data_IF_006850307536
#
_entry.id   IF_006850307536
#
_cell.length_a   1.000
_cell.length_b   1.000
_cell.length_c   1.000
_cell.angle_alpha   90.00
_cell.angle_beta   90.00
_cell.angle_gamma   90.00
#
_symmetry.space_group_name_H-M   'P 1'
#
loop_
_entity.id
_entity.type
_entity.pdbx_description
1 polymer ?
#
# COMPACT_ATOMS: atom_id res chain seq x y z
N UNK A 1 -8.62 -9.48 -25.34
CA UNK A 1 -7.39 -9.85 -24.82
C UNK A 1 -7.33 -10.81 -24.02
N UNK A 2 -6.65 -11.46 -23.73
CA UNK A 2 -7.05 -12.38 -22.11
C UNK A 2 -5.34 -11.85 -21.80
N UNK A 3 -5.21 -11.26 -20.24
CA UNK A 3 -4.42 -10.80 -19.40
C UNK A 3 -4.46 -11.05 -18.37
N UNK A 4 -3.42 -11.82 -18.13
CA UNK A 4 -2.69 -12.64 -16.85
C UNK A 4 -2.23 -12.09 -15.66
N UNK A 5 -3.02 -11.91 -14.66
CA UNK A 5 -2.50 -10.82 -13.73
C UNK A 5 -2.08 -11.28 -12.14
N UNK A 6 -0.68 -11.09 -12.01
CA UNK A 6 -0.39 -11.20 -10.47
C UNK A 6 -0.84 -11.17 -9.08
N UNK A 7 -1.77 -11.75 -9.20
CA UNK A 7 -2.06 -11.38 -7.04
C UNK A 7 -1.41 -11.68 -5.96
N UNK A 8 0.09 -11.71 -6.74
CA UNK A 8 0.67 -12.27 -5.23
C UNK A 8 1.07 -10.71 -4.59
N UNK A 9 0.20 -10.47 -3.52
CA UNK A 9 0.15 -9.17 -3.12
C UNK A 9 0.51 -9.49 -1.39
N UNK A 10 0.92 -10.46 -0.91
CA UNK A 10 0.61 -10.70 0.46
C UNK A 10 0.08 -11.14 1.70
N UNK A 11 -0.16 -11.62 3.13
CA UNK A 11 -0.68 -12.51 3.53
C UNK A 11 -1.60 -11.53 3.99
N UNK A 12 -1.73 -10.21 3.38
CA UNK A 12 -2.75 -8.79 4.37
C UNK A 12 -2.53 -8.22 2.82
N UNK A 13 -4.51 -8.16 2.61
CA UNK A 13 -4.67 -6.97 1.84
C UNK A 13 -3.78 -5.77 2.46
N UNK A 14 -3.06 -5.11 1.57
CA UNK A 14 -2.49 -3.71 1.73
C UNK A 14 -3.02 -3.15 0.82
N UNK A 15 -2.39 -1.49 0.68
CA UNK A 15 -2.79 -0.06 -0.55
C UNK A 15 -2.60 -0.98 -1.93
N UNK A 16 -1.78 -1.80 -1.82
CA UNK A 16 -1.33 -2.21 -3.88
C UNK A 16 -2.24 -3.19 -3.53
N UNK A 17 -2.86 -4.15 -2.98
CA UNK A 17 -4.08 -4.82 -3.25
C UNK A 17 -5.15 -4.55 -3.40
N UNK A 18 -5.91 -3.60 -2.30
CA UNK A 18 -6.99 -2.26 -3.27
C UNK A 18 -6.37 -1.86 -3.99
N UNK A 19 -5.75 -1.25 -4.72
CA UNK A 19 -5.62 -0.35 -5.85
C UNK A 19 -6.07 -1.59 -7.04
N UNK A 20 -4.95 -2.86 -6.84
CA UNK A 20 -5.36 -3.78 -7.70
C UNK A 20 -6.83 -4.33 -8.14
N UNK A 21 -7.58 -4.54 -6.85
CA UNK A 21 -9.08 -4.76 -6.90
C UNK A 21 -9.75 -3.38 -7.48
N UNK A 22 -9.31 -2.56 -7.67
CA UNK A 22 -10.27 -1.22 -8.15
C UNK A 22 -9.96 -0.80 -9.20
N UNK A 23 -9.27 -1.34 -9.93
CA UNK A 23 -8.00 -1.01 -11.35
C UNK A 23 -9.34 -2.48 -11.75
N UNK A 24 -8.70 -3.59 -11.33
CA UNK A 24 -9.80 -4.80 -11.84
C UNK A 24 -11.35 -4.31 -12.33
N UNK A 25 -12.08 -4.15 -11.14
CA UNK A 25 -13.31 -3.99 -11.29
C UNK A 25 -13.82 -2.54 -12.58
N UNK A 26 -12.79 -1.56 -12.79
CA UNK A 26 -13.05 -0.82 -13.52
C UNK A 26 -12.57 -1.08 -14.86
N UNK A 27 -11.40 -1.75 -15.03
CA UNK A 27 -11.29 -2.33 -16.45
C UNK A 27 -12.16 -3.65 -16.44
N UNK A 28 -12.96 -4.44 -15.77
CA UNK A 28 -14.25 -5.26 -16.23
C UNK A 28 -15.11 -4.46 -16.41
N UNK A 29 -15.62 -3.34 -15.90
CA UNK A 29 -16.77 -2.58 -16.75
C UNK A 29 -16.55 -1.90 -17.63
N UNK A 30 -15.10 -1.14 -18.39
CA UNK A 30 -14.67 -0.52 -18.95
C UNK A 30 -15.18 -1.53 -20.55
N UNK A 31 -14.35 -2.21 -20.16
CA UNK A 31 -13.52 -3.20 -21.81
C UNK A 31 -13.97 -4.98 -21.24
N UNK A 32 -15.19 -4.82 -21.38
CA UNK A 32 -16.15 -6.16 -21.09
C UNK A 32 -15.54 -7.32 -22.31
N UNK A 33 -14.77 -7.21 -23.30
CA UNK A 33 -14.84 -8.17 -24.04
C UNK A 33 -13.36 -8.43 -24.02
N UNK A 34 -12.58 -8.04 -23.14
CA UNK A 34 -11.45 -8.52 -22.29
C UNK A 34 -11.56 -9.63 -21.44
N UNK A 35 -10.73 -10.64 -21.20
CA UNK A 35 -10.79 -11.82 -20.09
C UNK A 35 -9.36 -11.31 -19.37
N UNK A 36 -9.81 -11.03 -17.89
CA UNK A 36 -8.92 -10.51 -16.97
C UNK A 36 -8.42 -11.87 -16.44
N UNK A 37 -7.52 -12.87 -15.58
CA UNK A 37 -7.19 -13.85 -15.13
C UNK A 37 -6.34 -13.10 -13.90
N UNK A 38 -7.08 -13.13 -12.73
CA UNK A 38 -5.73 -13.28 -11.52
C UNK A 38 -5.54 -14.08 -10.99
N UNK A 39 -4.44 -14.50 -10.81
CA UNK A 39 -3.92 -15.88 -10.34
C UNK A 39 -3.21 -15.20 -8.73
N UNK A 40 -4.20 -15.43 -7.67
CA UNK A 40 -4.06 -14.86 -6.54
C UNK A 40 -3.63 -16.25 -5.49
N UNK A 41 -2.38 -15.68 -4.43
CA UNK A 41 -2.00 -16.68 -3.68
C UNK A 41 -2.55 -17.01 -1.88
N UNK A 42 -3.41 -15.92 -2.05
CA UNK A 42 -4.54 -16.01 -1.01
C UNK A 42 -5.66 -15.44 -1.07
N UNK A 43 -6.80 -15.94 -0.10
CA UNK A 43 -8.19 -15.73 -0.16
C UNK A 43 -8.13 -14.20 0.64
N UNK A 44 -8.69 -13.30 -0.01
CA UNK A 44 -8.95 -12.16 0.57
C UNK A 44 -10.74 -11.61 0.71
N UNK A 45 -11.76 -11.69 1.65
CA UNK A 45 -12.60 -11.17 1.13
C UNK A 45 -13.26 -10.29 0.10
N UNK A 46 -12.43 -9.19 -0.16
CA UNK A 46 -12.25 -7.75 -0.63
C UNK A 46 -12.31 -9.09 -2.51
N UNK A 47 -11.49 -9.73 -2.31
CA UNK A 47 -12.04 -10.51 -4.13
C UNK A 47 -13.25 -10.68 -4.31
N UNK A 48 -14.17 -11.02 -3.55
CA UNK A 48 -15.51 -11.39 -3.86
C UNK A 48 -16.31 -10.04 -4.62
N UNK A 49 -15.74 -9.44 -4.47
CA UNK A 49 -16.26 -7.83 -5.06
C UNK A 49 -16.01 -7.94 -6.61
N UNK A 50 -15.58 -9.12 -7.05
CA UNK A 50 -14.95 -9.04 -8.56
C UNK A 50 -15.33 -10.50 -8.96
N UNK A 51 -16.05 -11.19 -8.10
CA UNK A 51 -17.12 -11.94 -8.96
C UNK A 51 -18.15 -12.00 -9.37
N UNK A 52 -18.69 -10.70 -9.32
CA UNK A 52 -19.88 -10.06 -9.80
C UNK A 52 -19.46 -9.86 -11.35
N UNK A 53 -18.00 -9.75 -12.11
CA UNK A 53 -17.93 -9.49 -13.59
C UNK A 53 -17.61 -10.63 -13.85
N UNK A 54 -18.23 -11.16 -15.49
CA UNK A 54 -18.27 -12.24 -16.00
C UNK A 54 -16.66 -12.68 -16.69
N UNK A 55 -16.50 -11.15 -17.31
CA UNK A 55 -15.00 -11.14 -17.87
C UNK A 55 -13.91 -11.48 -16.58
N UNK A 56 -13.91 -11.92 -15.46
CA UNK A 56 -12.93 -11.60 -14.73
C UNK A 56 -12.80 -13.31 -14.06
N UNK A 57 -12.16 -14.28 -14.18
CA UNK A 57 -11.98 -15.52 -13.64
C UNK A 57 -10.44 -15.53 -12.41
N UNK A 58 -10.71 -16.09 -11.27
CA UNK A 58 -10.16 -15.73 -10.33
C UNK A 58 -9.55 -17.69 -9.94
N UNK A 59 -8.09 -17.82 -10.51
CA UNK A 59 -7.57 -18.73 -10.35
C UNK A 59 -6.74 -18.79 -8.78
N UNK A 60 -7.12 -19.90 -7.96
CA UNK A 60 -6.16 -19.73 -6.69
C UNK A 60 -5.29 -20.80 -7.03
N UNK A 61 -3.93 -20.27 -6.56
CA UNK A 61 -2.86 -20.77 -6.32
C UNK A 61 -2.29 -20.75 -5.33
N UNK A 62 -2.16 -22.31 -4.18
CA UNK A 62 -1.77 -22.53 -2.80
C UNK A 62 0.17 -22.19 -2.89
N UNK A 63 0.25 -20.82 -2.78
CA UNK A 63 1.46 -20.66 -2.29
C UNK A 63 1.87 -19.54 -1.05
N UNK A 64 1.65 -20.05 0.11
CA UNK A 64 1.39 -20.22 1.62
C UNK A 64 2.24 -19.16 2.46
N UNK A 65 3.68 -18.87 1.77
CA UNK A 65 4.22 -18.12 2.62
C UNK A 65 4.91 -17.09 2.56
N UNK A 66 4.98 -16.08 2.89
CA UNK A 66 5.72 -15.04 1.99
C UNK A 66 7.39 -15.40 2.17
N UNK A 67 8.14 -15.07 1.31
CA UNK A 67 9.84 -14.67 1.22
C UNK A 67 10.04 -13.98 0.18
N UNK A 68 11.25 -13.13 0.24
CA UNK A 68 12.00 -12.64 -1.34
C UNK A 68 12.48 -13.46 -1.93
N UNK A 69 12.83 -14.67 -1.39
CA UNK A 69 13.02 -15.61 -2.00
C UNK A 69 11.68 -16.57 -3.41
N UNK A 70 10.50 -17.06 -1.98
CA UNK A 70 9.37 -17.25 -2.89
C UNK A 70 8.46 -16.90 -3.84
N UNK A 71 8.86 -15.37 -3.51
CA UNK A 71 8.28 -14.01 -4.66
C UNK A 71 8.98 -14.08 -6.05
N UNK A 72 10.44 -13.96 -5.98
CA UNK A 72 11.01 -14.56 -7.11
C UNK A 72 10.34 -15.81 -7.97
N UNK A 73 11.00 -16.58 -7.24
CA UNK A 73 10.24 -18.38 -7.67
C UNK A 73 8.79 -18.39 -8.16
N UNK A 74 7.85 -17.48 -7.69
CA UNK A 74 6.32 -17.05 -7.83
C UNK A 74 6.92 -16.56 -9.15
N UNK A 75 6.52 -15.48 -9.53
CA UNK A 75 7.01 -14.43 -10.73
C UNK A 75 8.13 -15.11 -11.90
N UNK A 76 9.00 -16.03 -11.73
CA UNK A 76 10.14 -16.61 -12.69
C UNK A 76 9.17 -18.02 -12.98
N UNK A 77 8.79 -18.59 -12.02
CA UNK A 77 8.42 -19.63 -12.61
C UNK A 77 6.81 -20.40 -12.95
N UNK A 78 5.75 -19.87 -11.57
CA UNK A 78 5.11 -20.28 -11.41
C UNK A 78 4.13 -19.61 -12.86
N UNK A 79 4.17 -18.40 -11.89
CA UNK A 79 3.40 -17.24 -13.00
C UNK A 79 3.54 -17.33 -14.48
N UNK A 80 4.96 -17.99 -14.88
CA UNK A 80 5.08 -18.06 -16.23
C UNK A 80 4.31 -19.32 -16.93
N UNK A 81 4.53 -20.31 -16.17
CA UNK A 81 3.61 -21.32 -16.53
C UNK A 81 1.98 -20.94 -16.49
N UNK A 82 1.78 -20.31 -15.67
CA UNK A 82 0.41 -20.44 -15.47
C UNK A 82 -0.50 -19.52 -16.75
N UNK A 83 0.15 -17.98 -16.41
CA UNK A 83 0.61 -17.35 -17.94
C UNK A 83 0.22 -18.11 -19.97
N UNK A 84 1.33 -19.16 -19.54
CA UNK A 84 1.08 -19.98 -21.05
C UNK A 84 -0.19 -20.82 -20.54
N UNK A 85 -0.54 -21.44 -19.84
CA UNK A 85 -1.21 -22.46 -19.27
C UNK A 85 -3.25 -21.88 -19.80
N UNK A 86 -2.91 -20.99 -19.05
CA UNK A 86 -4.60 -19.89 -19.67
C UNK A 86 -4.25 -18.93 -20.68
N UNK A 87 -3.26 -19.41 -21.77
CA UNK A 87 -3.75 -18.28 -22.75
C UNK A 87 -3.29 -16.88 -23.22
N UNK A 88 -2.50 -16.44 -21.92
CA UNK A 88 -2.38 -14.81 -21.76
C UNK A 88 -1.81 -14.46 -23.23
N UNK A 89 -2.15 -13.15 -23.52
CA UNK A 89 -1.89 -12.20 -24.34
C UNK A 89 -0.84 -11.12 -23.82
N UNK A 90 -0.91 -10.86 -22.38
CA UNK A 90 -0.21 -10.08 -21.50
C UNK A 90 0.19 -10.45 -20.16
N UNK A 91 0.60 -9.91 -19.68
CA UNK A 91 1.18 -10.19 -17.78
C UNK A 91 1.11 -8.56 -17.24
N UNK A 92 0.39 -8.78 -16.32
CA UNK A 92 0.09 -7.18 -15.43
C UNK A 92 0.78 -8.00 -13.86
N UNK A 93 1.72 -7.49 -13.89
CA UNK A 93 2.29 -7.35 -12.05
C UNK A 93 2.10 -5.49 -11.65
N UNK A 94 1.45 -6.15 -10.26
CA UNK A 94 1.14 -4.70 -9.55
C UNK A 94 1.53 -4.21 -8.85
N UNK A 95 2.86 -5.13 -8.34
CA UNK A 95 4.16 -4.65 -7.47
C UNK A 95 5.30 -4.84 -7.79
N UNK A 96 6.29 -4.99 -6.42
CA UNK A 96 7.62 -5.31 -7.01
C UNK A 96 8.10 -6.53 -7.04
N UNK A 97 9.21 -6.86 -8.12
CA UNK A 97 9.19 -8.18 -8.45
C UNK A 97 10.27 -8.14 -8.95
N UNK A 98 10.98 -9.06 -8.69
CA UNK A 98 12.57 -9.23 -9.26
C UNK A 98 12.07 -10.02 -10.91
N UNK A 99 12.11 -9.42 -12.11
CA UNK A 99 12.09 -10.23 -13.43
C UNK A 99 13.31 -10.08 -14.43
N UNK A 100 13.67 -11.55 -14.34
CA UNK A 100 14.83 -11.96 -15.04
C UNK A 100 14.53 -12.29 -16.57
N UNK A 101 13.08 -12.78 -16.49
CA UNK A 101 12.73 -13.26 -18.22
C UNK A 101 11.41 -13.40 -17.89
N UNK A 102 11.17 -13.54 -19.35
CA UNK A 102 9.35 -13.47 -19.01
C UNK A 102 9.09 -13.94 -20.69
N UNK A 103 7.72 -14.52 -20.62
CA UNK A 103 7.13 -15.08 -21.46
C UNK A 103 6.20 -14.54 -22.97
N UNK A 104 5.66 -13.53 -22.70
CA UNK A 104 5.40 -12.68 -23.10
C UNK A 104 5.20 -11.14 -22.83
N UNK A 105 4.54 -10.16 -23.38
CA UNK A 105 4.55 -8.87 -22.87
C UNK A 105 4.37 -8.80 -21.83
N UNK A 106 4.62 -8.36 -20.30
CA UNK A 106 4.60 -7.87 -19.57
C UNK A 106 4.53 -6.15 -19.23
N UNK A 107 3.52 -5.83 -18.51
CA UNK A 107 3.41 -4.55 -17.67
C UNK A 107 4.06 -4.59 -16.17
N UNK A 108 4.11 -3.56 -15.55
CA UNK A 108 4.77 -3.51 -14.05
C UNK A 108 4.01 -2.49 -13.83
N UNK A 109 4.15 -2.04 -12.59
CA UNK A 109 3.34 -0.89 -11.35
C UNK A 109 4.56 -1.33 -10.55
N UNK A 110 5.37 0.38 -10.71
CA UNK A 110 6.27 0.71 -10.03
C UNK A 110 5.97 2.24 -9.14
N UNK A 111 5.44 1.67 -7.85
CA UNK A 111 4.61 2.57 -6.75
C UNK A 111 5.62 3.58 -6.29
N UNK A 112 6.95 3.40 -5.86
CA UNK A 112 7.79 4.28 -5.46
C UNK A 112 9.42 3.57 -5.47
N UNK A 113 9.82 4.36 -5.32
CA UNK A 113 11.62 4.46 -5.30
C UNK A 113 12.29 4.79 -4.10
N UNK A 114 11.42 4.43 -2.93
CA UNK A 114 11.90 4.89 -1.21
C UNK A 114 13.03 4.48 -1.04
N UNK A 115 14.07 3.49 -1.49
CA UNK A 115 15.35 2.98 -0.91
C UNK A 115 16.68 4.25 -1.66
N UNK A 116 16.04 4.68 -3.10
CA UNK A 116 16.91 5.94 -3.40
C UNK A 116 16.65 7.27 -2.20
N UNK A 117 15.35 7.37 -2.01
CA UNK A 117 14.93 8.23 -1.68
C UNK A 117 15.22 8.68 0.19
N UNK A 118 14.85 7.27 0.76
CA UNK A 118 15.07 7.28 2.02
C UNK A 118 16.50 6.59 2.93
N UNK A 119 17.58 6.68 2.98
CA UNK A 119 18.60 6.27 3.56
C UNK A 119 18.01 5.40 4.80
N UNK A 120 18.56 4.11 5.27
CA UNK A 120 18.71 3.13 5.84
C UNK A 120 17.04 2.75 6.24
N UNK A 121 16.26 2.51 4.58
CA UNK A 121 14.78 2.29 4.98
C UNK A 121 14.53 0.92 5.14
N UNK A 122 15.67 0.76 4.58
CA UNK A 122 15.40 -1.56 4.80
C UNK A 122 17.30 -1.60 5.28
N UNK A 123 17.01 -2.80 5.39
CA UNK A 123 18.62 -3.49 6.06
C UNK A 123 19.45 -3.11 4.75
N UNK A 124 21.04 -3.01 5.09
CA UNK A 124 22.02 -3.02 3.92
C UNK A 124 22.08 -3.55 2.64
N UNK A 125 21.59 -5.46 3.29
CA UNK A 125 21.52 -6.12 1.85
C UNK A 125 20.36 -6.11 1.11
N UNK A 126 19.21 -6.07 1.41
CA UNK A 126 17.61 -4.81 0.99
C UNK A 126 17.76 -4.52 0.40
N UNK A 127 18.41 -2.94 0.62
CA UNK A 127 18.53 -1.56 0.31
C UNK A 127 19.71 -2.26 -1.24
N UNK A 128 20.97 -3.01 -1.11
CA UNK A 128 21.58 -3.28 -2.15
C UNK A 128 20.90 -4.13 -3.33
N UNK A 129 20.14 -4.80 -2.76
CA UNK A 129 19.35 -6.21 -3.92
C UNK A 129 18.45 -5.15 -4.72
N UNK A 130 17.65 -3.90 -3.90
CA UNK A 130 16.86 -3.47 -4.32
C UNK A 130 17.15 -2.61 -5.54
N UNK A 131 17.95 -1.36 -4.99
CA UNK A 131 18.78 -0.42 -6.00
C UNK A 131 19.55 -1.18 -7.19
N UNK A 132 20.68 -2.06 -6.75
CA UNK A 132 21.54 -2.91 -7.78
C UNK A 132 21.01 -3.31 -8.95
N UNK A 133 20.15 -4.61 -8.64
CA UNK A 133 19.75 -6.00 -8.98
C UNK A 133 18.18 -5.61 -9.41
N UNK A 134 16.98 -5.85 -8.20
CA UNK A 134 15.70 -5.89 -8.84
C UNK A 134 15.00 -4.40 -9.39
N UNK A 135 15.51 -3.33 -8.87
CA UNK A 135 14.87 -2.21 -9.63
C UNK A 135 15.03 -2.03 -11.12
N UNK A 136 16.25 -2.05 -11.34
CA UNK A 136 17.14 -1.91 -12.81
C UNK A 136 16.28 -3.12 -13.72
N UNK A 137 16.78 -4.61 -13.22
CA UNK A 137 16.15 -5.72 -13.59
C UNK A 137 14.19 -4.95 -14.30
N UNK A 138 13.36 -5.31 -13.18
CA UNK A 138 12.25 -5.16 -13.96
C UNK A 138 12.08 -3.91 -14.33
N UNK A 139 12.46 -2.91 -14.55
CA UNK A 139 12.66 -1.75 -15.47
C UNK A 139 12.76 -2.04 -16.87
N UNK A 140 14.42 -2.69 -16.89
CA UNK A 140 14.82 -2.91 -18.07
C UNK A 140 14.18 -3.96 -19.36
N UNK A 141 13.53 -5.04 -18.46
CA UNK A 141 12.84 -6.46 -18.75
C UNK A 141 11.54 -6.13 -18.94
N UNK A 142 10.64 -5.10 -18.17
CA UNK A 142 9.41 -5.18 -18.82
C UNK A 142 9.10 -4.27 -19.98
N UNK A 143 8.02 -4.70 -20.83
CA UNK A 143 7.28 -3.84 -21.88
C UNK A 143 7.32 -2.36 -21.47
N UNK A 144 6.23 -2.14 -20.63
CA UNK A 144 5.75 -1.22 -20.40
C UNK A 144 5.87 -1.10 -18.49
N UNK A 145 6.21 0.44 -18.14
CA UNK A 145 5.95 0.91 -17.01
C UNK A 145 4.97 1.66 -16.38
N UNK A 146 3.91 1.32 -15.34
CA UNK A 146 3.06 2.12 -14.97
C UNK A 146 3.44 2.48 -13.54
N UNK A 147 3.22 4.01 -13.54
CA UNK A 147 3.83 4.36 -11.74
C UNK A 147 2.16 5.33 -11.29
N UNK A 148 2.30 5.56 -10.25
CA UNK A 148 1.31 6.37 -9.67
C UNK A 148 1.55 7.62 -9.18
N UNK A 149 2.50 8.56 -9.53
CA UNK A 149 2.68 9.55 -9.23
C UNK A 149 3.67 10.41 -10.17
N UNK A 150 3.76 11.84 -10.24
CA UNK A 150 4.65 12.94 -10.61
C UNK A 150 6.12 12.61 -10.17
N UNK A 151 6.20 12.41 -8.79
CA UNK A 151 7.57 12.41 -8.23
C UNK A 151 8.02 11.05 -8.48
N UNK A 152 7.43 9.90 -8.41
CA UNK A 152 7.54 8.25 -8.60
C UNK A 152 7.81 8.20 -10.41
N UNK A 153 7.29 8.81 -11.30
CA UNK A 153 7.35 9.48 -12.38
C UNK A 153 9.10 9.96 -12.80
N UNK A 154 9.41 10.91 -12.32
CA UNK A 154 10.33 11.45 -12.40
C UNK A 154 11.87 11.10 -11.67
N UNK A 155 11.32 10.11 -10.26
CA UNK A 155 12.05 9.44 -9.78
C UNK A 155 12.75 7.84 -10.91
N UNK A 156 11.78 7.36 -11.28
CA UNK A 156 11.77 6.37 -12.23
C UNK A 156 13.25 6.56 -13.63
N UNK A 157 12.35 8.35 -14.09
CA UNK A 157 13.00 8.10 -15.06
C UNK A 157 14.96 8.44 -14.63
N UNK A 158 14.87 9.19 -13.20
CA UNK A 158 16.15 9.85 -13.26
C UNK A 158 16.88 8.87 -12.63
N UNK A 159 16.60 7.45 -11.62
CA UNK A 159 17.13 6.97 -11.19
C UNK A 159 17.20 5.59 -11.94
N UNK A 160 16.65 5.10 -12.61
CA UNK A 160 16.30 3.81 -13.45
C UNK A 160 16.71 4.11 -15.13
N UNK A 161 16.74 5.28 -15.77
CA UNK A 161 17.35 5.97 -16.77
C UNK A 161 15.92 5.44 -18.02
N UNK A 162 14.93 4.93 -17.67
CA UNK A 162 13.42 4.40 -18.03
C UNK A 162 13.43 5.89 -19.69
N UNK A 163 13.00 5.21 -20.43
CA UNK A 163 12.28 5.97 -21.16
C UNK A 163 11.10 6.49 -21.15
N UNK A 164 10.64 7.84 -21.44
CA UNK A 164 9.32 8.51 -21.00
C UNK A 164 8.55 7.66 -22.10
N UNK A 165 8.41 6.91 -23.00
CA UNK A 165 7.72 6.55 -24.35
C UNK A 165 7.45 5.19 -23.40
N UNK A 166 8.12 4.37 -22.58
CA UNK A 166 8.19 3.47 -21.79
C UNK A 166 7.18 3.61 -19.94
N UNK A 167 6.54 4.24 -19.85
CA UNK A 167 5.97 4.81 -18.70
C UNK A 167 4.89 5.88 -18.74
N UNK A 168 3.92 5.42 -18.33
CA UNK A 168 2.81 5.88 -18.15
C UNK A 168 2.31 6.28 -16.10
N UNK A 169 2.06 7.31 -16.22
CA UNK A 169 1.69 8.10 -15.13
C UNK A 169 -0.18 7.54 -15.00
N UNK A 170 -0.05 6.94 -13.93
CA UNK A 170 -1.67 6.05 -13.61
C UNK A 170 -1.81 6.80 -11.85
N UNK A 171 -2.81 7.72 -11.93
CA UNK A 171 -2.98 7.95 -10.56
C UNK A 171 -3.53 7.37 -9.84
N UNK A 172 -3.31 7.10 -8.36
CA UNK A 172 -4.27 5.92 -7.50
C UNK A 172 -5.36 7.46 -7.18
N UNK A 173 -6.40 6.41 -7.12
CA UNK A 173 -7.85 6.66 -6.53
C UNK A 173 -8.16 5.88 -5.17
N UNK A 174 -9.09 6.63 -3.98
CA UNK A 174 -9.57 5.78 -3.28
C UNK A 174 -11.10 5.33 -3.66
N UNK A 175 -11.41 4.20 -3.10
CA UNK A 175 -13.16 3.64 -3.12
C UNK A 175 -13.60 4.87 -2.47
N UNK A 176 -14.29 5.78 -3.04
CA UNK A 176 -15.89 6.88 -3.07
C UNK A 176 -16.69 6.03 -1.64
N UNK A 177 -17.26 4.61 -2.09
CA UNK A 177 -18.45 4.03 -1.26
C UNK A 177 -17.63 3.69 -0.09
N UNK A 178 -16.76 3.11 0.65
CA UNK A 178 -16.15 2.81 1.37
C UNK A 178 -15.43 4.06 2.07
N UNK A 179 -14.57 5.27 1.43
CA UNK A 179 -13.57 6.89 1.97
C UNK A 179 -15.09 7.78 1.59
N UNK A 180 -15.95 8.17 2.82
CA UNK A 180 -16.97 9.23 2.55
C UNK A 180 -17.43 9.85 3.91
N UNK A 181 -17.71 10.98 3.64
CA UNK A 181 -18.75 11.42 4.78
C UNK A 181 -19.53 10.44 5.79
N UNK A 182 -19.09 10.39 6.85
CA UNK A 182 -19.94 9.85 7.93
C UNK A 182 -20.93 10.34 8.96
N UNK A 183 -21.88 10.04 9.13
CA UNK A 183 -22.62 10.82 9.96
C UNK A 183 -22.30 10.45 11.84
N UNK A 184 -22.05 11.35 13.20
CA UNK A 184 -21.65 11.29 14.47
C UNK A 184 -22.21 9.62 14.87
N UNK A 185 -23.36 9.68 14.65
CA UNK A 185 -23.77 8.53 14.85
C UNK A 185 -23.39 7.38 14.54
N UNK A 186 -22.87 6.94 13.45
CA UNK A 186 -21.82 6.28 13.29
C UNK A 186 -20.53 6.17 13.32
N UNK A 187 -19.82 7.30 13.79
CA UNK A 187 -18.53 7.38 14.10
C UNK A 187 -18.34 6.96 15.39
N UNK A 188 -19.28 7.60 16.38
CA UNK A 188 -18.66 7.52 17.78
C UNK A 188 -18.64 6.18 18.46
N UNK A 189 -19.63 5.27 18.02
CA UNK A 189 -19.38 3.70 18.07
C UNK A 189 -18.36 3.17 17.94
N UNK A 190 -17.60 3.62 17.05
CA UNK A 190 -16.57 3.09 15.99
C UNK A 190 -15.12 3.36 17.36
N UNK A 191 -15.34 4.33 17.49
CA UNK A 191 -13.77 4.88 18.02
C UNK A 191 -14.23 4.97 19.69
N UNK A 192 -15.26 4.61 19.95
CA UNK A 192 -15.28 4.31 21.29
C UNK A 192 -14.77 3.21 21.86
N UNK A 193 -14.38 2.39 21.50
CA UNK A 193 -13.33 1.80 21.96
C UNK A 193 -12.38 1.15 22.08
N UNK A 194 -11.46 2.45 22.00
CA UNK A 194 -10.26 2.90 22.08
C UNK A 194 -10.41 4.18 23.14
N UNK A 195 -11.79 4.44 23.69
CA UNK A 195 -11.89 5.67 24.58
C UNK A 195 -11.86 6.70 23.55
N UNK A 196 -12.15 6.92 22.79
CA UNK A 196 -11.71 7.92 21.84
C UNK A 196 -12.78 8.87 21.57
N UNK A 197 -12.64 10.49 21.82
CA UNK A 197 -14.39 11.39 21.49
C UNK A 197 -13.80 12.09 19.82
N UNK A 198 -15.14 12.14 19.57
CA UNK A 198 -15.38 12.67 18.56
C UNK A 198 -14.36 14.08 18.29
N UNK A 199 -13.60 14.17 17.42
CA UNK A 199 -13.07 15.51 17.17
C UNK A 199 -11.84 15.81 18.25
N UNK A 200 -11.42 14.66 18.64
CA UNK A 200 -10.94 14.88 20.00
C UNK A 200 -9.45 14.37 19.89
N UNK A 201 -9.16 13.84 19.12
CA UNK A 201 -7.52 12.90 18.54
C UNK A 201 -6.90 13.23 17.07
N UNK A 202 -5.99 13.44 17.11
CA UNK A 202 -5.19 13.95 16.11
C UNK A 202 -4.73 12.16 15.14
N UNK A 203 -4.82 11.92 14.19
CA UNK A 203 -4.71 10.76 13.83
C UNK A 203 -3.12 10.34 12.63
N UNK A 204 -2.85 9.37 13.36
CA UNK A 204 -1.93 9.04 11.80
C UNK A 204 -2.36 7.51 11.23
N UNK A 205 -2.27 7.38 9.82
CA UNK A 205 -2.34 5.85 9.41
C UNK A 205 -1.41 5.86 8.86
N UNK A 206 -1.02 4.45 8.79
CA UNK A 206 0.06 3.98 7.86
C UNK A 206 0.87 2.73 8.70
N UNK A 207 2.07 2.03 7.96
CA UNK A 207 3.04 1.07 8.56
C UNK A 207 3.03 1.76 9.53
N UNK A 208 3.41 1.12 11.02
CA UNK A 208 4.41 1.92 11.78
C UNK A 208 5.63 1.24 11.60
N UNK A 209 7.00 2.44 10.92
CA UNK A 209 8.33 1.97 10.76
C UNK A 209 9.12 3.13 11.23
N UNK A 210 10.25 2.88 11.05
CA UNK A 210 11.33 4.06 11.27
C UNK A 210 12.57 3.53 10.43
N UNK A 211 13.18 4.36 9.82
CA UNK A 211 12.55 6.16 10.37
C UNK A 211 11.75 6.72 9.04
N UNK A 212 11.31 5.46 8.12
CA UNK A 212 10.40 6.44 6.61
C UNK A 212 9.09 7.02 6.99
N UNK A 213 8.28 6.32 7.77
CA UNK A 213 6.93 7.09 8.18
C UNK A 213 6.95 8.19 8.75
N UNK A 214 8.27 8.41 9.22
CA UNK A 214 8.80 9.61 10.21
C UNK A 214 7.69 9.91 11.65
N UNK A 215 7.34 9.34 12.09
CA UNK A 215 5.92 8.73 13.24
C UNK A 215 6.85 9.28 14.63
N UNK A 216 8.46 9.05 15.19
CA UNK A 216 8.95 9.57 16.11
C UNK A 216 8.84 11.39 15.64
N UNK A 217 9.24 12.12 14.87
CA UNK A 217 8.84 13.53 14.83
C UNK A 217 7.30 13.83 15.60
N UNK A 218 6.42 13.27 14.68
CA UNK A 218 5.04 13.36 15.17
C UNK A 218 4.64 12.86 16.94
N UNK A 219 5.42 12.08 17.39
CA UNK A 219 5.18 11.71 18.41
C UNK A 219 5.70 12.93 19.46
N UNK A 220 7.16 13.28 19.22
CA UNK A 220 8.11 14.13 19.72
C UNK A 220 7.17 15.92 19.61
N UNK A 221 6.92 16.11 18.17
CA UNK A 221 5.68 17.00 18.38
C UNK A 221 4.32 16.81 19.51
N UNK A 222 3.90 15.97 19.53
CA UNK A 222 2.65 16.12 20.36
C UNK A 222 2.92 16.07 21.65
N UNK A 223 4.45 15.56 22.21
CA UNK A 223 4.72 15.56 23.35
C UNK A 223 5.03 16.53 23.92
N UNK A 224 5.70 17.64 23.24
CA UNK A 224 6.00 19.23 23.29
C UNK A 224 4.86 19.57 23.38
N UNK A 225 4.18 19.55 22.81
CA UNK A 225 2.63 20.34 22.93
C UNK A 225 2.21 20.19 24.13
N UNK A 226 2.40 18.51 24.47
CA UNK A 226 1.57 18.40 25.99
C UNK A 226 2.85 18.78 27.14
N UNK A 227 3.79 19.02 27.09
CA UNK A 227 4.68 19.54 28.27
C UNK A 227 4.31 21.15 28.55
N UNK A 228 3.75 21.54 27.67
CA UNK A 228 3.49 23.17 27.53
C UNK A 228 1.91 23.28 27.84
N UNK A 229 1.33 22.15 28.19
CA UNK A 229 -0.02 22.42 29.02
C UNK A 229 -1.08 22.44 27.75
N UNK A 230 -0.77 22.44 26.64
CA UNK A 230 -1.19 22.65 24.73
C UNK A 230 -1.87 21.29 24.95
N UNK A 231 -3.24 21.24 23.92
CA UNK A 231 -3.85 19.96 23.56
C UNK A 231 -4.27 19.40 24.52
N UNK A 232 -4.64 19.64 25.70
CA UNK A 232 -5.13 19.07 26.90
C UNK A 232 -6.78 18.27 26.66
N UNK A 233 -6.85 16.93 26.76
CA UNK A 233 -7.75 16.37 26.38
C UNK A 233 -7.85 15.79 25.03
N UNK A 234 -6.94 15.78 24.28
CA UNK A 234 -6.38 15.10 22.65
C UNK A 234 -5.21 13.94 22.81
N UNK A 235 -5.79 12.98 22.16
CA UNK A 235 -4.74 12.10 21.35
C UNK A 235 -4.66 11.62 20.87
N UNK A 236 -3.18 11.33 20.71
CA UNK A 236 -2.88 10.93 18.90
C UNK A 236 -3.04 9.34 19.03
N UNK A 237 -3.34 9.18 18.01
CA UNK A 237 -4.02 7.84 17.53
C UNK A 237 -3.51 7.10 16.09
N UNK A 238 -2.22 6.21 16.61
CA UNK A 238 -1.57 5.80 15.65
C UNK A 238 -2.46 4.06 14.97
N UNK A 239 -2.59 4.19 13.75
CA UNK A 239 -3.22 3.11 12.68
C UNK A 239 -2.61 2.27 11.99
N UNK A 240 -2.37 1.28 12.38
CA UNK A 240 -1.50 0.28 11.13
C UNK A 240 -0.58 -0.78 11.93
N UNK A 241 -0.19 -1.55 10.83
CA UNK A 241 0.69 -2.89 11.37
C UNK A 241 2.54 -2.04 11.84
N UNK A 242 2.70 -3.61 12.38
CA UNK A 242 4.20 -3.06 13.11
C UNK A 242 4.99 -3.42 11.32
N UNK A 243 5.75 -2.55 10.77
CA UNK A 243 6.52 -2.49 9.69
C UNK A 243 8.10 -2.21 10.48
N UNK A 244 8.84 -2.16 9.53
CA UNK A 244 10.89 -2.30 9.73
C UNK A 244 10.99 -1.29 11.51
N UNK A 245 12.03 -1.96 12.25
CA UNK A 245 12.33 -1.14 13.09
C UNK A 245 11.19 -0.73 14.18
N UNK A 246 9.73 -0.67 14.16
CA UNK A 246 8.72 -0.51 14.68
C UNK A 246 8.77 -0.15 16.18
N UNK A 247 9.68 -1.35 16.60
CA UNK A 247 10.35 -1.48 18.37
C UNK A 247 10.53 0.27 18.83
N UNK A 248 11.52 0.61 17.49
CA UNK A 248 12.15 2.34 17.83
C UNK A 248 10.45 3.30 18.38
N UNK A 249 9.73 3.34 18.02
CA UNK A 249 8.79 3.69 18.07
C UNK A 249 7.60 3.34 19.54
N UNK A 250 7.23 2.38 19.94
CA UNK A 250 7.28 1.77 21.08
C UNK A 250 8.30 2.03 22.33
N UNK A 251 9.19 1.74 22.25
CA UNK A 251 10.23 2.21 23.05
C UNK A 251 10.23 3.77 23.40
N UNK A 252 10.27 4.55 22.31
CA UNK A 252 9.99 6.01 21.96
C UNK A 252 8.84 6.42 23.46
N UNK A 253 7.43 5.99 22.88
CA UNK A 253 6.57 6.47 23.75
C UNK A 253 6.28 5.72 25.00
N UNK A 254 7.25 4.87 25.04
CA UNK A 254 7.16 3.76 26.49
C UNK A 254 7.77 4.98 27.55
N UNK A 255 9.09 5.25 27.39
CA UNK A 255 9.66 6.28 27.82
C UNK A 255 9.09 7.91 28.24
N UNK A 256 8.23 8.07 27.85
CA UNK A 256 7.26 9.03 28.25
C UNK A 256 6.14 9.54 29.08
N UNK A 257 6.43 10.23 30.05
CA UNK A 257 5.07 10.44 31.15
C UNK A 257 3.64 10.45 29.79
N UNK A 258 3.61 11.11 29.42
CA UNK A 258 2.42 11.07 28.02
C UNK A 258 2.27 10.07 27.46
N UNK A 259 2.45 8.89 27.88
CA UNK A 259 2.67 7.48 27.09
C UNK A 259 0.96 7.16 27.28
N UNK A 260 0.39 6.97 27.65
CA UNK A 260 -1.40 7.03 27.68
C UNK A 260 -1.90 7.66 27.33
N UNK A 261 -1.51 8.66 26.39
CA UNK A 261 -2.11 9.49 25.49
C UNK A 261 -1.60 8.95 23.93
N UNK A 262 -1.60 7.79 23.78
CA UNK A 262 -0.42 7.87 22.26
C UNK A 262 -1.51 6.41 22.16
N UNK A 263 -2.24 6.18 21.65
CA UNK A 263 -2.91 4.81 21.20
C UNK A 263 -2.59 4.36 20.00
N UNK A 264 -2.19 3.35 20.19
CA UNK A 264 -1.98 1.98 19.07
C UNK A 264 -3.25 1.37 18.53
N UNK A 265 -3.53 1.26 17.70
CA UNK A 265 -4.55 0.36 17.32
C UNK A 265 -5.10 -0.63 16.82
N UNK A 266 -3.79 -0.79 16.12
CA UNK A 266 -3.30 -1.87 15.37
C UNK A 266 -3.64 -1.62 14.14
N UNK A 267 -3.51 -2.69 13.00
CA UNK A 267 -4.90 -2.65 11.75
C UNK A 267 -6.11 -2.31 12.14
N UNK A 268 -6.37 -1.63 11.09
CA UNK A 268 -7.97 -1.92 11.02
C UNK A 268 -8.58 -1.90 9.73
N UNK A 269 -10.08 -2.48 9.70
CA UNK A 269 -10.59 -2.85 8.32
C UNK A 269 -11.09 -1.75 7.74
N UNK A 270 -11.84 -2.33 6.84
CA UNK A 270 -12.41 -0.61 5.94
C UNK A 270 -13.68 -0.48 6.08
N UNK A 271 -14.76 -1.16 7.06
CA UNK A 271 -15.43 -0.90 7.45
C UNK A 271 -15.44 0.24 9.11
N UNK A 272 -14.28 0.43 9.52
CA UNK A 272 -13.71 0.67 10.66
C UNK A 272 -13.16 1.85 10.36
N UNK A 273 -12.00 2.01 9.71
CA UNK A 273 -10.94 2.94 9.22
C UNK A 273 -11.57 4.31 8.82
N UNK A 274 -12.11 4.33 7.87
CA UNK A 274 -13.10 5.53 7.33
C UNK A 274 -13.81 6.66 8.47
N UNK A 275 -14.66 6.04 9.78
CA UNK A 275 -15.18 6.67 10.65
C UNK A 275 -14.41 7.31 11.39
N UNK A 276 -12.45 6.70 11.85
CA UNK A 276 -11.63 6.95 12.36
C UNK A 276 -11.31 8.29 11.68
N UNK A 277 -11.37 8.40 10.62
CA UNK A 277 -10.71 9.47 9.60
C UNK A 277 -11.47 10.89 10.07
N UNK A 278 -13.07 10.29 9.67
CA UNK A 278 -14.22 11.76 9.87
C UNK A 278 -14.12 11.67 11.44
N UNK A 279 -14.06 10.91 12.26
CA UNK A 279 -14.16 11.46 14.13
C UNK A 279 -12.57 12.19 14.34
N UNK A 280 -11.71 12.10 13.41
CA UNK A 280 -10.40 12.79 13.51
C UNK A 280 -10.29 14.30 13.95
N UNK A 281 -10.30 15.33 14.09
CA UNK A 281 -9.61 16.45 14.12
C UNK A 281 -8.44 16.73 13.15
N UNK A 282 -7.55 16.19 12.94
CA UNK A 282 -6.63 16.79 12.15
C UNK A 282 -5.98 14.66 11.68
N UNK A 283 -5.34 14.63 10.70
CA UNK A 283 -5.06 13.91 10.00
C UNK A 283 -3.31 14.40 9.71
N UNK A 284 -2.68 13.45 10.40
CA UNK A 284 -1.14 13.91 10.29
C UNK A 284 -0.38 12.64 9.54
N UNK A 285 0.61 13.37 8.46
CA UNK A 285 1.01 12.84 7.64
C UNK A 285 3.05 13.16 6.82
N UNK A 286 3.57 13.14 7.99
CA UNK A 286 4.74 13.54 7.93
C UNK A 286 5.94 12.37 7.12
N UNK A 287 6.12 11.45 6.84
CA UNK A 287 6.53 10.59 5.91
C UNK A 287 7.77 11.38 5.05
N UNK A 288 9.11 10.78 5.37
CA UNK A 288 9.76 11.25 4.21
C UNK A 288 9.68 11.39 3.02
N UNK A 289 9.15 9.90 2.24
CA UNK A 289 8.92 9.53 1.15
C UNK A 289 7.57 9.24 0.88
N UNK A 290 6.69 9.27 -0.11
CA UNK A 290 5.70 8.35 -0.67
C UNK A 290 5.73 8.17 -2.12
N UNK A 291 5.36 7.08 -2.78
CA UNK A 291 4.97 7.21 -3.92
C UNK A 291 3.49 7.83 -4.02
N UNK A 292 2.72 7.49 -3.44
CA UNK A 292 1.57 8.46 -3.80
C UNK A 292 0.73 9.25 -1.83
N UNK A 293 0.77 8.61 -1.57
CA UNK A 293 -0.32 9.22 0.07
C UNK A 293 -1.64 8.72 -0.02
N UNK A 294 -1.70 7.42 -0.60
CA UNK A 294 -3.40 7.10 -0.42
C UNK A 294 -3.75 7.57 1.46
N UNK A 295 -3.62 7.29 2.23
CA UNK A 295 -3.89 8.19 3.83
C UNK A 295 -4.53 9.54 3.32
N UNK A 296 -3.51 10.21 3.12
CA UNK A 296 -3.64 11.57 2.89
C UNK A 296 -5.30 11.79 1.69
N UNK A 297 -5.42 11.13 1.09
CA UNK A 297 -6.24 10.68 -0.02
C UNK A 297 -7.94 10.61 0.89
N UNK A 298 -7.52 9.38 1.49
CA UNK A 298 -8.70 9.10 2.19
C UNK A 298 -9.34 9.42 3.21
N UNK A 299 -8.19 10.38 3.83
CA UNK A 299 -8.96 11.61 5.15
C UNK A 299 -9.65 12.36 3.94
N UNK A 300 -9.26 13.03 3.26
CA UNK A 300 -9.83 14.33 2.09
C UNK A 300 -11.26 13.74 1.88
N UNK A 301 -11.61 12.67 2.36
CA UNK A 301 -12.89 12.29 1.29
C UNK A 301 -13.61 11.69 2.20
N UNK A 302 -13.08 11.48 3.63
CA UNK A 302 -13.84 11.42 4.94
C UNK A 302 -13.95 12.85 5.55
#
# INVERSE_FOLDING_TARGET
MIIGISGYVGNRLTGIGRVLINILSELAKQYPEDKYVLFRNFDFKEYDNLTQYQNIEIVDVPYTKESGLKNILWHQWLFQKLLKKYKCDIAYIPNFTLLLWKTIPTIVTIHDLIEYNVPDKFSKARMFYRKQVCDPLMAKKSNHILTVSKSSYKDIISYLGVKPSKLTLTLNATDRNVFKKYSKEKIIPAIKKYNLEYKKYLLFVGTIDFPGKNIKTIIEAFFNLRSKNELNGIKLVIIGKNGFNSKVIYDFVNASPFKDEVIFTGYLNDDDLPKYYAGATIMLYLSLFEGFGLPVLEAMSC
#
